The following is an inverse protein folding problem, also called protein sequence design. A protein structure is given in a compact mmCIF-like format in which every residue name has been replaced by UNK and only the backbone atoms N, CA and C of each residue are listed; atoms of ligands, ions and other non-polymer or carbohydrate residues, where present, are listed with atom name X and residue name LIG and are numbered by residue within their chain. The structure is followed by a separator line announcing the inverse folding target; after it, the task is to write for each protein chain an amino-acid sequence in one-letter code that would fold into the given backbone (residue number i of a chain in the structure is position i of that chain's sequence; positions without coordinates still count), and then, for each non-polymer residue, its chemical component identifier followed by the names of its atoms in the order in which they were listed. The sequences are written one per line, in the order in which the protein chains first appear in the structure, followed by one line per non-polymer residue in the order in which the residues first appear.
data_IF_080427181937
#
_entry.id   IF_080427181937
#
_cell.length_a   1.000
_cell.length_b   1.000
_cell.length_c   1.000
_cell.angle_alpha   90.00
_cell.angle_beta   90.00
_cell.angle_gamma   90.00
#
_symmetry.space_group_name_H-M   'P 1'
#
loop_
_entity.id
_entity.type
_entity.pdbx_description
1 polymer ?
#
# COMPACT_ATOMS: atom_id res chain seq x y z
N UNK A 1 -18.46 -42.74 -4.90
CA UNK A 1 -18.83 -42.16 -2.96
C UNK A 1 -18.88 -40.64 -3.17
N UNK A 2 -20.41 -40.67 -3.29
CA UNK A 2 -20.44 -39.32 -3.18
C UNK A 2 -20.37 -38.78 -1.44
N UNK A 3 -19.71 -37.89 -1.62
CA UNK A 3 -19.23 -36.91 0.02
C UNK A 3 -20.60 -36.74 0.47
N UNK A 4 -20.51 -37.10 1.97
CA UNK A 4 -21.87 -37.30 2.63
C UNK A 4 -22.73 -35.40 2.48
N UNK A 5 -21.99 -34.61 2.32
CA UNK A 5 -22.85 -33.52 1.89
C UNK A 5 -23.28 -33.41 0.53
N UNK A 6 -23.29 -34.20 -0.55
CA UNK A 6 -24.38 -34.55 -1.65
C UNK A 6 -25.11 -35.19 -0.90
N UNK A 7 -25.55 -36.13 -0.27
CA UNK A 7 -26.80 -37.26 0.08
C UNK A 7 -27.70 -35.85 1.06
N UNK A 8 -27.09 -35.63 1.24
CA UNK A 8 -28.46 -34.35 2.17
C UNK A 8 -28.43 -33.66 1.17
N UNK A 9 -28.28 -33.39 0.35
CA UNK A 9 -29.22 -32.50 -0.48
C UNK A 9 -30.35 -32.85 -1.29
N UNK A 10 -29.91 -34.30 -1.52
CA UNK A 10 -31.27 -35.06 -2.32
C UNK A 10 -32.40 -35.53 -1.07
N UNK A 11 -31.86 -35.74 -0.03
CA UNK A 11 -32.73 -35.84 0.99
C UNK A 11 -34.12 -35.51 1.11
N UNK A 12 -34.35 -34.11 0.70
CA UNK A 12 -35.21 -33.18 0.17
C UNK A 12 -36.35 -34.38 -0.40
N UNK A 13 -35.81 -34.56 -1.48
CA UNK A 13 -36.33 -34.87 -3.18
C UNK A 13 -36.74 -36.23 -2.84
N UNK A 14 -36.48 -36.74 -2.27
CA UNK A 14 -36.90 -38.44 -1.91
C UNK A 14 -37.25 -38.70 -0.86
N UNK A 15 -38.12 -37.39 0.35
CA UNK A 15 -39.29 -37.74 1.08
C UNK A 15 -40.28 -38.39 0.81
N UNK A 16 -40.76 -39.25 1.92
CA UNK A 16 -41.65 -40.52 1.52
C UNK A 16 -42.74 -39.45 1.49
N UNK A 17 -43.00 -38.31 1.74
CA UNK A 17 -44.17 -37.54 1.46
C UNK A 17 -44.33 -37.35 0.06
N UNK A 18 -42.93 -36.56 -0.85
CA UNK A 18 -42.99 -36.09 -1.75
C UNK A 18 -43.07 -37.36 -2.97
N UNK A 19 -42.59 -38.57 -2.58
CA UNK A 19 -42.99 -39.70 -3.77
C UNK A 19 -44.39 -39.52 -3.88
N UNK A 20 -45.14 -40.00 -2.74
CA UNK A 20 -46.54 -40.37 -2.60
C UNK A 20 -47.45 -39.70 -3.60
N UNK A 21 -46.94 -38.03 -3.10
CA UNK A 21 -47.56 -36.65 -4.02
C UNK A 21 -47.52 -37.10 -5.20
N UNK A 22 -46.35 -37.58 -5.92
CA UNK A 22 -45.42 -37.28 -7.10
C UNK A 22 -46.85 -38.69 -7.77
N UNK A 23 -46.85 -39.75 -7.26
CA UNK A 23 -47.47 -40.88 -7.45
C UNK A 23 -49.29 -40.49 -7.83
N UNK A 24 -49.35 -40.21 -6.72
CA UNK A 24 -50.65 -39.66 -6.57
C UNK A 24 -51.07 -38.49 -7.78
N UNK A 25 -49.90 -37.96 -7.98
CA UNK A 25 -50.60 -36.75 -8.98
C UNK A 25 -50.32 -37.55 -10.83
N UNK A 26 -49.38 -38.49 -10.61
CA UNK A 26 -49.46 -38.80 -11.87
C UNK A 26 -50.73 -39.83 -12.07
N UNK A 27 -51.37 -40.55 -11.29
CA UNK A 27 -52.43 -41.50 -11.27
C UNK A 27 -53.45 -40.34 -11.63
N UNK A 28 -53.55 -38.92 -11.15
CA UNK A 28 -54.73 -38.21 -11.51
C UNK A 28 -54.63 -38.01 -12.94
N UNK A 29 -53.36 -37.04 -13.15
CA UNK A 29 -53.20 -36.82 -14.53
C UNK A 29 -53.38 -37.88 -15.83
N UNK A 30 -53.05 -39.15 -15.60
CA UNK A 30 -52.83 -39.99 -16.06
C UNK A 30 -55.14 -40.64 -16.21
N UNK A 31 -55.42 -40.55 -14.99
CA UNK A 31 -57.15 -40.57 -15.21
C UNK A 31 -57.75 -39.44 -16.15
N UNK A 32 -57.07 -38.33 -15.61
CA UNK A 32 -57.81 -36.95 -16.66
C UNK A 32 -57.45 -37.02 -18.17
N UNK A 33 -56.43 -37.14 -18.69
CA UNK A 33 -56.17 -37.39 -19.95
C UNK A 33 -57.00 -38.62 -20.73
N UNK A 34 -57.43 -39.95 -20.02
CA UNK A 34 -57.89 -40.54 -19.94
C UNK A 34 -59.80 -40.40 -20.32
N UNK A 35 -59.92 -39.64 -19.35
CA UNK A 35 -61.30 -39.52 -19.54
C UNK A 35 -61.89 -38.20 -20.12
N UNK A 36 -60.43 -37.15 -21.24
CA UNK A 36 -61.08 -36.42 -21.80
C UNK A 36 -60.58 -36.48 -23.21
N UNK A 37 -60.00 -38.19 -23.69
CA UNK A 37 -59.67 -38.60 -24.79
C UNK A 37 -58.54 -37.31 -25.27
N UNK A 38 -57.58 -36.43 -24.88
CA UNK A 38 -56.68 -35.58 -25.05
C UNK A 38 -55.70 -36.05 -26.11
N UNK A 39 -55.67 -35.78 -27.17
CA UNK A 39 -54.61 -35.98 -28.18
C UNK A 39 -53.55 -35.71 -27.92
N UNK A 40 -52.21 -37.10 -28.30
CA UNK A 40 -51.07 -36.59 -27.88
C UNK A 40 -49.98 -34.93 -28.34
N UNK A 41 -50.74 -34.53 -28.81
CA UNK A 41 -50.28 -32.74 -29.20
C UNK A 41 -50.72 -32.00 -28.41
N UNK A 42 -51.71 -32.34 -27.16
CA UNK A 42 -51.95 -31.10 -26.36
C UNK A 42 -51.59 -31.23 -25.09
N UNK A 43 -51.13 -32.31 -24.80
CA UNK A 43 -50.14 -32.68 -23.60
C UNK A 43 -48.72 -32.59 -23.77
N UNK A 44 -48.56 -32.96 -25.09
CA UNK A 44 -46.76 -32.27 -25.16
C UNK A 44 -47.35 -30.99 -25.20
N UNK A 45 -47.74 -30.21 -25.71
CA UNK A 45 -47.60 -28.40 -25.86
C UNK A 45 -47.68 -27.95 -24.07
N UNK A 46 -48.88 -29.13 -23.43
CA UNK A 46 -48.97 -28.44 -21.70
C UNK A 46 -47.42 -28.48 -21.09
N UNK A 47 -46.79 -29.98 -21.32
CA UNK A 47 -45.41 -29.91 -20.66
C UNK A 47 -43.97 -29.36 -21.39
N UNK A 48 -44.25 -28.81 -22.51
CA UNK A 48 -43.28 -27.86 -22.84
C UNK A 48 -43.20 -26.48 -22.24
N UNK A 49 -44.89 -25.76 -22.37
CA UNK A 49 -45.35 -24.63 -21.53
C UNK A 49 -44.53 -24.65 -20.16
N UNK A 50 -45.06 -25.92 -19.31
CA UNK A 50 -44.09 -26.21 -18.29
C UNK A 50 -42.63 -26.04 -17.82
N UNK A 51 -41.83 -27.01 -18.78
CA UNK A 51 -41.18 -26.89 -18.58
C UNK A 51 -40.21 -25.81 -18.97
N UNK A 52 -40.69 -24.55 -20.37
CA UNK A 52 -40.26 -23.47 -20.35
C UNK A 52 -40.33 -22.68 -18.90
N UNK A 53 -41.52 -22.99 -18.51
CA UNK A 53 -41.39 -21.98 -16.93
C UNK A 53 -40.41 -22.54 -15.95
N UNK A 54 -40.29 -23.35 -16.02
CA UNK A 54 -39.12 -24.13 -14.83
C UNK A 54 -38.09 -24.11 -15.38
N UNK A 55 -37.68 -23.66 -16.70
CA UNK A 55 -36.17 -23.60 -16.98
C UNK A 55 -36.01 -21.90 -16.60
N UNK A 56 -36.88 -20.79 -17.16
CA UNK A 56 -36.90 -19.78 -16.25
C UNK A 56 -36.10 -19.57 -14.92
N UNK A 57 -37.42 -20.10 -14.45
CA UNK A 57 -37.29 -20.29 -12.59
C UNK A 57 -36.05 -20.64 -12.43
N UNK A 58 -35.44 -21.35 -12.69
CA UNK A 58 -33.91 -22.31 -13.02
C UNK A 58 -32.89 -21.39 -13.08
N UNK A 59 -33.20 -20.63 -14.25
CA UNK A 59 -32.46 -19.51 -14.62
C UNK A 59 -32.17 -18.18 -13.76
N UNK A 60 -33.32 -18.30 -13.12
CA UNK A 60 -32.73 -16.76 -12.44
C UNK A 60 -32.36 -17.13 -11.47
N UNK A 61 -32.49 -18.20 -10.25
CA UNK A 61 -32.08 -18.89 -9.14
C UNK A 61 -30.73 -18.99 -9.34
N UNK A 62 -29.92 -19.49 -11.09
CA UNK A 62 -28.93 -19.54 -11.12
C UNK A 62 -28.35 -18.26 -11.15
N UNK A 63 -28.72 -17.52 -11.66
CA UNK A 63 -28.36 -16.25 -11.99
C UNK A 63 -27.92 -15.49 -10.51
N UNK A 64 -29.22 -15.12 -9.79
CA UNK A 64 -29.31 -14.56 -8.49
C UNK A 64 -28.03 -15.03 -7.78
N UNK A 65 -27.80 -16.80 -7.58
CA UNK A 65 -26.80 -17.18 -6.96
C UNK A 65 -25.65 -16.83 -7.50
N UNK A 66 -25.44 -16.33 -9.01
CA UNK A 66 -23.82 -15.61 -9.60
C UNK A 66 -23.71 -14.74 -9.43
N UNK A 67 -24.87 -13.74 -9.13
CA UNK A 67 -24.86 -11.88 -8.92
C UNK A 67 -24.08 -12.11 -7.44
N UNK A 68 -25.14 -12.87 -6.53
CA UNK A 68 -24.65 -13.02 -5.24
C UNK A 68 -22.86 -13.26 -5.21
N UNK A 69 -22.66 -14.38 -5.25
CA UNK A 69 -21.27 -14.70 -5.58
C UNK A 69 -19.60 -13.60 -5.74
N UNK A 70 -20.45 -13.02 -7.06
CA UNK A 70 -19.82 -12.36 -7.62
C UNK A 70 -19.41 -11.00 -7.20
N UNK A 71 -20.47 -10.51 -6.48
CA UNK A 71 -20.54 -9.61 -5.77
C UNK A 71 -19.40 -9.69 -4.44
N UNK A 72 -19.69 -10.41 -3.78
CA UNK A 72 -19.29 -11.39 -2.68
C UNK A 72 -17.22 -11.09 -2.99
N UNK A 73 -16.74 -11.87 -4.11
CA UNK A 73 -15.60 -11.73 -4.39
C UNK A 73 -15.04 -10.42 -4.91
N UNK A 74 -15.77 -9.49 -5.42
CA UNK A 74 -15.84 -8.23 -5.64
C UNK A 74 -15.33 -7.10 -4.62
N UNK A 75 -15.99 -7.41 -3.72
CA UNK A 75 -15.76 -6.72 -2.04
C UNK A 75 -14.21 -7.32 -1.50
N UNK A 76 -14.15 -8.52 -1.46
CA UNK A 76 -13.22 -9.04 -1.16
C UNK A 76 -11.90 -8.52 -1.95
N UNK A 77 -11.96 -8.66 -3.14
CA UNK A 77 -11.11 -7.61 -4.38
C UNK A 77 -10.75 -6.47 -3.57
N UNK A 78 -11.71 -5.13 -3.61
CA UNK A 78 -11.82 -4.55 -3.29
C UNK A 78 -10.70 -4.44 -1.82
N UNK A 79 -11.25 -4.55 -0.88
CA UNK A 79 -10.79 -4.83 -0.07
C UNK A 79 -9.25 -5.13 0.45
N UNK A 80 -8.63 -5.54 -0.58
CA UNK A 80 -7.70 -6.16 -0.21
C UNK A 80 -6.51 -5.44 -1.19
N UNK A 81 -7.20 -4.48 -2.31
CA UNK A 81 -6.86 -3.67 -3.03
C UNK A 81 -6.24 -2.59 -2.11
N UNK A 82 -7.46 -2.16 -1.11
CA UNK A 82 -7.61 -0.78 0.11
C UNK A 82 -6.30 -1.23 0.89
N UNK A 83 -6.42 -2.42 1.30
CA UNK A 83 -4.77 -3.45 2.44
C UNK A 83 -3.34 -2.86 1.72
N UNK A 84 -3.51 -3.42 0.26
CA UNK A 84 -1.83 -3.54 -0.50
C UNK A 84 -1.92 -2.03 -0.45
N UNK A 85 -2.27 -1.13 -1.20
CA UNK A 85 -2.10 0.07 -1.25
C UNK A 85 -1.59 0.98 -0.43
N UNK A 86 -3.18 0.21 1.42
CA UNK A 86 -2.26 1.21 2.43
C UNK A 86 -0.53 0.67 2.49
N UNK A 87 -0.57 -0.45 2.79
CA UNK A 87 0.73 -0.94 3.11
C UNK A 87 1.97 -0.56 2.41
N UNK A 88 1.98 -0.45 1.08
CA UNK A 88 2.79 -0.11 -0.29
C UNK A 88 3.14 1.69 0.50
N UNK A 89 1.92 2.56 0.54
CA UNK A 89 2.13 3.75 0.76
C UNK A 89 2.93 3.80 2.43
N UNK A 90 2.88 2.98 3.30
CA UNK A 90 3.55 3.11 4.86
C UNK A 90 4.82 2.88 4.68
N UNK A 91 5.26 1.40 3.41
CA UNK A 91 6.89 1.43 3.32
C UNK A 91 7.46 2.45 2.33
N UNK A 92 6.70 3.25 1.57
CA UNK A 92 7.65 4.04 0.47
C UNK A 92 7.19 5.60 1.55
N UNK A 93 6.69 5.66 2.64
CA UNK A 93 7.04 6.45 3.44
C UNK A 93 7.93 6.28 4.31
N UNK A 94 8.23 4.97 4.85
CA UNK A 94 9.29 4.86 5.37
C UNK A 94 10.68 4.89 4.67
N UNK A 95 10.36 4.48 3.33
CA UNK A 95 11.86 4.59 2.25
C UNK A 95 12.22 5.89 2.32
N UNK A 96 11.07 7.06 2.65
CA UNK A 96 11.37 8.38 2.15
C UNK A 96 11.99 9.02 3.76
N UNK A 97 11.81 8.23 4.94
CA UNK A 97 12.11 8.95 6.05
C UNK A 97 13.36 8.23 5.83
N UNK A 98 13.94 6.98 5.53
CA UNK A 98 15.70 6.83 5.42
C UNK A 98 16.51 7.19 4.72
N UNK A 99 16.05 7.94 3.52
CA UNK A 99 16.83 9.43 2.90
C UNK A 99 16.92 10.53 3.65
N UNK A 100 15.99 10.97 4.03
CA UNK A 100 16.18 11.95 4.74
C UNK A 100 16.92 11.88 6.14
N UNK A 101 17.09 10.74 6.91
CA UNK A 101 17.59 9.81 7.72
C UNK A 101 18.77 9.80 7.77
N UNK A 102 19.47 9.16 6.82
CA UNK A 102 20.56 9.03 6.05
C UNK A 102 21.42 10.45 5.72
N UNK A 103 20.70 11.21 4.95
CA UNK A 103 21.56 12.53 5.34
C UNK A 103 21.73 13.71 6.00
N UNK A 104 20.81 13.19 7.55
CA UNK A 104 20.64 13.70 8.38
C UNK A 104 22.29 13.33 9.35
N UNK A 105 22.44 11.78 9.34
CA UNK A 105 23.55 11.37 9.88
C UNK A 105 24.57 11.34 8.88
N UNK A 106 24.59 11.68 7.94
CA UNK A 106 25.78 11.44 6.95
C UNK A 106 26.24 13.14 6.91
N UNK A 107 25.55 14.25 7.30
CA UNK A 107 26.53 15.35 7.29
C UNK A 107 26.76 15.59 9.06
N UNK A 108 26.50 14.99 9.91
CA UNK A 108 26.20 14.70 11.69
C UNK A 108 27.25 13.83 11.53
N UNK A 109 27.93 12.92 11.13
CA UNK A 109 28.88 12.35 10.98
C UNK A 109 30.35 12.65 10.90
N UNK A 110 30.10 13.45 9.44
CA UNK A 110 31.53 15.01 9.25
C UNK A 110 31.55 15.54 10.06
N UNK A 111 30.76 16.25 10.21
CA UNK A 111 30.92 17.43 11.60
C UNK A 111 31.40 16.92 12.61
N UNK A 112 30.87 16.13 13.45
CA UNK A 112 31.27 15.34 14.88
C UNK A 112 32.48 15.04 14.40
N UNK A 113 32.61 14.02 13.50
CA UNK A 113 34.22 13.65 13.62
C UNK A 113 35.35 14.95 13.15
N UNK A 114 34.82 15.82 12.47
CA UNK A 114 36.07 16.39 12.39
C UNK A 114 36.25 17.53 13.15
N UNK A 115 35.25 17.96 14.54
CA UNK A 115 34.80 18.71 15.82
C UNK A 115 35.61 17.97 16.72
N UNK A 116 35.84 16.30 16.68
CA UNK A 116 36.32 15.62 17.75
C UNK A 116 38.12 15.57 17.04
N UNK A 117 38.53 15.33 16.34
CA UNK A 117 39.71 15.22 15.25
C UNK A 117 40.28 16.51 15.57
N UNK A 118 39.50 17.57 15.27
CA UNK A 118 40.46 19.06 15.23
C UNK A 118 41.04 19.21 14.29
N UNK A 119 41.03 18.53 13.18
CA UNK A 119 41.48 18.09 12.03
C UNK A 119 41.04 18.89 10.70
N UNK A 120 41.58 19.51 10.24
CA UNK A 120 41.26 20.29 8.87
C UNK A 120 41.83 19.57 7.76
N UNK A 121 42.98 19.01 8.09
CA UNK A 121 44.14 18.40 7.45
C UNK A 121 43.53 16.95 7.10
N UNK A 122 42.79 16.17 8.10
CA UNK A 122 41.74 14.94 7.75
C UNK A 122 40.88 14.97 7.43
N UNK A 123 40.06 16.38 7.60
CA UNK A 123 38.64 16.46 7.04
C UNK A 123 39.03 16.84 5.26
N UNK A 124 40.11 17.51 4.94
CA UNK A 124 40.67 17.21 3.53
C UNK A 124 40.91 16.29 2.99
N UNK A 125 41.03 15.70 3.68
CA UNK A 125 42.15 13.96 2.94
C UNK A 125 40.21 13.35 3.08
N UNK A 126 39.56 12.73 3.83
CA UNK A 126 38.38 12.26 3.97
C UNK A 126 37.30 12.68 2.50
N UNK A 127 37.60 14.15 2.68
CA UNK A 127 36.80 14.77 1.60
C UNK A 127 37.08 14.40 0.33
N UNK A 128 38.37 14.70 -0.14
CA UNK A 128 38.69 14.43 -0.95
C UNK A 128 38.81 13.12 -1.71
N UNK A 129 39.21 12.12 -0.59
CA UNK A 129 38.83 10.81 -1.07
C UNK A 129 37.87 10.31 -1.18
N UNK A 130 36.42 10.37 -0.29
CA UNK A 130 35.28 9.64 -0.58
C UNK A 130 33.90 10.61 -0.11
N UNK A 131 34.15 11.05 0.75
CA UNK A 131 33.02 12.07 1.53
C UNK A 131 32.32 12.53 0.66
N UNK A 132 32.87 13.75 -0.04
CA UNK A 132 32.21 14.46 -1.16
C UNK A 132 31.30 13.21 -2.02
N UNK A 133 31.56 12.10 -2.81
CA UNK A 133 31.04 11.16 -3.41
C UNK A 133 29.97 10.93 -2.89
N UNK A 134 29.89 10.43 -1.37
CA UNK A 134 29.20 9.97 -0.84
C UNK A 134 27.92 11.23 -0.60
N UNK A 135 28.20 12.35 -0.02
CA UNK A 135 27.20 13.43 0.67
C UNK A 135 26.74 13.75 -0.98
N UNK A 136 27.38 13.48 -2.27
CA UNK A 136 26.24 13.73 -3.31
C UNK A 136 25.59 12.84 -3.83
N UNK A 137 26.15 11.61 -3.64
CA UNK A 137 24.96 10.49 -3.75
C UNK A 137 23.73 10.93 -2.92
N UNK A 138 23.87 11.08 -2.06
CA UNK A 138 22.73 11.04 -0.79
C UNK A 138 22.45 12.47 -0.78
N UNK A 139 22.75 13.78 -1.54
CA UNK A 139 21.81 14.94 -1.53
C UNK A 139 21.14 14.43 -3.00
N UNK A 140 22.00 13.69 -4.00
CA UNK A 140 20.76 13.11 -5.69
C UNK A 140 19.72 12.50 -4.86
N UNK A 141 19.72 11.56 -4.59
CA UNK A 141 18.39 10.67 -3.38
C UNK A 141 17.80 11.84 -2.71
N UNK A 142 17.60 12.50 -2.08
CA UNK A 142 17.27 13.56 -1.46
C UNK A 142 16.59 14.54 -2.76
N UNK A 143 17.35 15.10 -3.28
CA UNK A 143 16.40 15.69 -4.28
C UNK A 143 15.75 15.02 -5.27
N UNK A 144 15.62 13.69 -5.94
CA UNK A 144 14.62 13.13 -6.01
C UNK A 144 13.64 12.70 -5.40
N UNK A 145 13.45 12.89 -4.72
CA UNK A 145 12.05 12.74 -3.63
C UNK A 145 11.12 12.86 -4.15
N UNK A 146 10.24 12.61 -4.60
CA UNK A 146 8.73 12.78 -5.04
C UNK A 146 7.82 13.66 -3.98
N UNK A 147 8.02 14.83 -3.72
CA UNK A 147 7.85 15.65 -2.67
C UNK A 147 6.46 15.52 -2.49
N UNK A 148 5.66 15.66 -3.73
CA UNK A 148 3.98 15.38 -3.66
C UNK A 148 3.56 14.60 -3.26
N UNK A 149 4.20 13.04 -2.80
CA UNK A 149 3.85 11.89 -2.68
C UNK A 149 4.03 11.81 -0.86
N UNK A 150 5.02 12.73 -0.44
CA UNK A 150 5.04 12.75 1.16
C UNK A 150 4.10 12.92 2.14
N UNK A 151 2.70 13.44 1.30
CA UNK A 151 1.39 12.99 2.01
C UNK A 151 1.47 14.33 3.06
N UNK A 152 1.33 14.92 3.28
CA UNK A 152 1.44 16.17 4.38
C UNK A 152 2.58 17.61 3.90
N UNK A 153 1.64 18.85 4.32
CA UNK A 153 2.66 20.33 4.09
C UNK A 153 3.67 19.97 4.91
N UNK A 154 3.77 19.66 6.61
CA UNK A 154 4.70 19.43 7.17
C UNK A 154 5.99 18.77 6.86
N UNK A 155 5.62 17.51 6.03
CA UNK A 155 6.60 16.51 5.60
C UNK A 155 7.40 17.50 4.76
N UNK A 156 6.63 17.82 3.69
CA UNK A 156 7.28 18.86 1.86
C UNK A 156 8.09 20.10 3.00
N UNK A 157 7.48 20.75 3.91
CA UNK A 157 8.58 21.90 4.58
C UNK A 157 9.71 21.28 4.71
N UNK A 158 9.51 20.42 5.74
CA UNK A 158 10.79 20.23 6.72
C UNK A 158 11.87 19.18 5.30
N UNK A 159 11.16 18.77 4.56
CA UNK A 159 12.08 18.18 3.35
C UNK A 159 12.86 19.20 3.01
N UNK A 160 12.27 20.12 2.64
CA UNK A 160 12.73 21.50 1.85
C UNK A 160 13.93 22.47 2.54
N UNK A 161 13.58 22.45 4.00
CA UNK A 161 14.45 22.40 5.35
C UNK A 161 15.41 21.96 5.07
N UNK A 162 15.40 20.67 5.00
CA UNK A 162 16.85 19.81 5.14
C UNK A 162 17.56 19.54 4.02
N UNK A 163 16.72 20.06 2.60
CA UNK A 163 17.26 19.49 1.21
C UNK A 163 18.60 21.35 1.32
N UNK A 164 17.89 22.12 1.76
CA UNK A 164 18.23 23.45 2.00
C UNK A 164 19.87 23.69 2.15
N UNK A 165 19.66 22.78 3.60
CA UNK A 165 20.83 22.88 5.06
C UNK A 165 21.66 22.06 4.39
N UNK A 166 21.31 20.61 3.72
CA UNK A 166 22.60 19.64 2.78
C UNK A 166 23.06 20.75 2.40
N UNK A 167 22.50 21.32 1.14
CA UNK A 167 23.34 21.72 -0.22
C UNK A 167 24.41 22.93 0.41
N UNK A 168 23.99 23.81 1.24
CA UNK A 168 24.42 24.40 2.15
C UNK A 168 26.05 23.80 3.26
N UNK A 169 25.37 22.64 3.70
CA UNK A 169 26.53 22.22 4.44
C UNK A 169 27.65 21.58 3.66
N UNK A 170 26.86 21.39 2.41
CA UNK A 170 28.00 20.87 1.36
C UNK A 170 29.22 21.66 1.01
N UNK A 171 28.81 22.94 0.54
CA UNK A 171 28.96 24.16 0.03
C UNK A 171 30.11 24.36 1.27
N UNK A 172 29.96 24.65 2.31
CA UNK A 172 30.78 25.03 3.60
C UNK A 172 31.66 24.45 4.17
N UNK A 173 31.62 22.96 3.63
CA UNK A 173 32.72 21.95 3.89
C UNK A 173 33.64 22.15 2.73
N UNK A 174 33.09 22.48 1.35
CA UNK A 174 33.98 22.89 0.37
C UNK A 174 34.76 23.97 0.47
N UNK A 175 34.32 24.91 0.95
CA UNK A 175 35.01 26.29 1.14
C UNK A 175 36.26 25.86 2.82
N UNK A 176 35.81 25.29 3.26
CA UNK A 176 36.65 24.83 4.49
C UNK A 176 38.03 23.76 3.96
N UNK A 177 37.40 23.29 3.06
CA UNK A 177 38.52 22.33 2.44
C UNK A 177 39.82 23.07 1.49
N UNK A 178 39.20 24.19 0.73
CA UNK A 178 40.28 24.75 -0.27
C UNK A 178 40.52 26.25 0.65
N UNK A 179 40.77 25.92 2.27
CA UNK A 179 41.30 26.70 2.97
C UNK A 179 40.64 28.23 2.63
N UNK A 180 39.17 28.60 2.38
CA UNK A 180 38.50 29.52 2.43
C UNK A 180 37.55 29.26 3.88
N UNK A 181 36.87 30.81 4.07
CA UNK A 181 36.19 31.00 4.90
C UNK A 181 34.52 31.10 4.62
N UNK A 182 33.47 31.23 5.41
CA UNK A 182 32.11 31.18 5.07
C UNK A 182 31.84 32.41 4.97
N UNK A 183 31.13 33.50 4.42
CA UNK A 183 30.66 34.81 4.47
C UNK A 183 29.14 34.79 5.11
N UNK A 184 28.46 34.00 5.55
CA UNK A 184 27.78 33.77 6.13
C UNK A 184 27.37 33.50 7.49
N UNK A 185 28.56 33.28 7.85
CA UNK A 185 28.43 33.38 10.03
C UNK A 185 29.46 33.91 10.28
N UNK A 186 29.39 34.68 11.19
CA UNK A 186 30.51 35.56 11.86
C UNK A 186 31.65 35.14 12.27
N UNK A 187 33.23 35.55 11.90
CA UNK A 187 33.87 35.11 12.32
C UNK A 187 34.50 34.30 13.93
N UNK A 188 33.78 34.87 14.60
CA UNK A 188 33.63 34.63 16.41
C UNK A 188 33.32 32.87 16.24
N UNK A 189 32.42 32.50 15.29
CA UNK A 189 32.18 30.85 15.07
C UNK A 189 33.69 29.57 14.44
N UNK A 190 34.17 30.14 14.57
CA UNK A 190 35.69 29.46 14.03
C UNK A 190 35.61 29.29 12.72
N UNK A 191 36.59 28.29 11.99
CA UNK A 191 36.43 27.87 11.16
C UNK A 191 35.38 26.90 10.18
N UNK A 192 35.38 26.08 11.78
CA UNK A 192 34.14 24.92 11.29
C UNK A 192 32.47 25.79 11.46
N UNK A 193 32.06 27.39 11.97
CA UNK A 193 31.01 27.64 12.33
C UNK A 193 30.39 27.92 11.02
N UNK A 194 30.42 27.78 9.95
CA UNK A 194 29.17 27.38 8.95
C UNK A 194 28.94 25.88 8.59
N UNK A 195 29.87 24.87 8.93
CA UNK A 195 30.02 23.22 9.00
C UNK A 195 28.88 23.61 9.98
N UNK A 196 29.07 23.68 11.46
CA UNK A 196 27.99 23.79 12.49
C UNK A 196 26.97 23.97 12.42
N UNK A 197 26.58 25.61 11.87
CA UNK A 197 25.62 25.95 11.56
C UNK A 197 24.88 24.89 10.60
N UNK A 198 25.24 25.15 9.65
CA UNK A 198 24.40 24.35 8.46
C UNK A 198 23.80 22.44 9.09
N UNK A 199 24.80 21.82 9.64
CA UNK A 199 24.89 20.58 10.73
C UNK A 199 23.60 20.92 11.82
N UNK A 200 23.52 21.92 12.50
CA UNK A 200 22.06 22.15 13.37
C UNK A 200 20.88 22.58 12.62
N UNK A 201 21.00 23.34 11.66
CA UNK A 201 19.79 23.55 10.87
C UNK A 201 19.29 22.24 10.35
N UNK A 202 19.83 21.81 9.47
CA UNK A 202 19.77 20.05 9.17
C UNK A 202 19.07 19.00 9.87
N UNK A 203 19.67 19.07 11.15
CA UNK A 203 19.09 18.03 12.73
C UNK A 203 18.27 18.67 12.89
N UNK A 204 17.63 19.95 13.27
CA UNK A 204 16.22 20.41 13.30
C UNK A 204 15.47 20.24 12.54
N UNK A 205 15.60 20.48 11.12
CA UNK A 205 14.82 20.00 9.87
C UNK A 205 14.25 18.98 9.87
N UNK A 206 15.08 17.97 10.33
CA UNK A 206 15.57 16.48 10.45
C UNK A 206 13.98 15.61 11.57
N UNK A 207 14.24 16.64 12.77
CA UNK A 207 13.83 16.17 13.83
C UNK A 207 12.20 16.80 13.25
N UNK A 208 11.72 17.97 12.69
CA UNK A 208 10.37 18.20 11.97
C UNK A 208 10.04 17.13 11.19
N UNK A 209 10.87 16.84 10.36
CA UNK A 209 10.07 15.84 9.32
C UNK A 209 10.17 14.52 9.72
N UNK A 210 10.83 13.76 11.18
CA UNK A 210 10.40 12.35 11.99
C UNK A 210 9.77 12.77 12.81
N UNK A 211 9.13 13.51 12.88
CA UNK A 211 8.12 14.36 14.24
C UNK A 211 6.65 14.09 12.82
N UNK A 212 6.23 14.65 12.08
CA UNK A 212 5.60 14.78 10.76
C UNK A 212 5.25 13.40 10.66
N UNK A 213 6.43 12.46 10.33
CA UNK A 213 6.33 11.02 9.99
C UNK A 213 5.63 10.72 10.90
N UNK A 214 6.04 11.04 12.07
CA UNK A 214 5.55 9.75 12.69
C UNK A 214 3.76 10.30 13.25
N UNK A 215 3.39 11.84 13.52
CA UNK A 215 2.16 12.11 13.63
C UNK A 215 1.52 11.51 12.62
N UNK A 216 1.40 11.24 11.04
CA UNK A 216 1.37 10.59 9.79
C UNK A 216 0.94 9.22 9.54
N UNK A 217 2.07 8.99 9.75
CA UNK A 217 2.07 7.40 9.15
C UNK A 217 2.55 5.78 10.88
N UNK A 218 2.20 6.84 11.78
CA UNK A 218 2.80 6.06 13.05
C UNK A 218 4.45 6.00 13.37
N UNK A 219 5.15 5.09 14.42
CA UNK A 219 6.14 5.23 14.47
C UNK A 219 6.64 3.87 13.42
N UNK A 220 8.02 4.08 13.24
CA UNK A 220 8.72 2.92 12.73
C UNK A 220 8.29 1.38 13.08
N UNK A 221 8.01 0.85 11.96
CA UNK A 221 7.59 -1.03 12.39
C UNK A 221 9.15 -1.11 13.06
N UNK A 222 9.07 -1.53 14.51
CA UNK A 222 10.54 -2.42 14.89
C UNK A 222 10.51 -3.50 14.14
N UNK A 223 11.96 -3.97 13.37
CA UNK A 223 12.15 -5.26 12.86
C UNK A 223 11.63 -6.13 13.98
N UNK A 224 10.61 -6.77 13.80
CA UNK A 224 10.46 -8.37 14.32
C UNK A 224 11.34 -9.44 13.95
#
# INVERSE_FOLDING_TARGET
MLNDYGKSLLKPWFSVQNVVWLIALTFVIFLVIRTNDMKSSDIASWVQAIGSIAAIIGALAVSRAQVSAQNALAFDQIQHQIEMKSESDLRRAEAFLAVVDCAAKTCDAIYVTTEKDKSIVGLKGGWSSHMREVCQASLAALRNLPVHELGSYELVVAHGTVLAAFVEFVAEVDLVVNDERSVKVPESHGILGGIKFQNDLLQGGFAVFEKAHVDRYGPLREHQ
#
